data_IF_342288443537
#
_entry.id   IF_342288443537
#
_cell.length_a   1.000
_cell.length_b   1.000
_cell.length_c   1.000
_cell.angle_alpha   90.00
_cell.angle_beta   90.00
_cell.angle_gamma   90.00
#
_symmetry.space_group_name_H-M   'P 1'
#
loop_
_entity.id
_entity.type
_entity.pdbx_description
1 polymer ?
#
# COMPACT_ATOMS: atom_id res chain seq x y z
N UNK A 1 -9.33 -1.24 -9.84
CA UNK A 1 -8.34 -2.25 -10.05
C UNK A 1 -7.92 -3.18 -9.00
N UNK A 2 -7.09 -5.10 -9.37
CA UNK A 2 -7.28 -5.68 -7.96
C UNK A 2 -5.50 -5.87 -8.28
N UNK A 3 -5.15 -6.12 -7.23
CA UNK A 3 -3.70 -6.48 -6.96
C UNK A 3 -3.84 -8.12 -6.09
N UNK A 4 -2.70 -8.82 -6.52
CA UNK A 4 -2.81 -9.78 -5.31
C UNK A 4 -1.15 -9.74 -4.47
N UNK A 5 -1.43 -9.63 -3.01
CA UNK A 5 -0.04 -9.05 -1.96
C UNK A 5 -0.44 -9.91 -1.12
N UNK A 6 0.35 -10.15 0.09
CA UNK A 6 0.55 -10.83 1.31
C UNK A 6 -0.08 -9.00 2.34
N UNK A 7 -0.85 -10.07 2.83
CA UNK A 7 -1.57 -9.06 4.03
C UNK A 7 -0.97 -8.95 5.24
N UNK A 8 -0.38 -8.16 6.12
CA UNK A 8 0.87 -7.92 7.35
C UNK A 8 -0.23 -8.42 8.17
N UNK A 9 -1.93 -8.46 8.08
CA UNK A 9 -2.69 -8.52 9.43
C UNK A 9 -3.27 -9.91 8.84
N UNK A 10 -3.71 -10.29 7.50
CA UNK A 10 -4.40 -11.74 7.44
C UNK A 10 -3.24 -12.51 7.48
N UNK A 11 -1.71 -12.13 7.51
CA UNK A 11 -0.61 -13.23 7.20
C UNK A 11 -1.07 -13.97 6.29
N UNK A 12 -1.67 -14.01 5.36
CA UNK A 12 -2.17 -14.82 4.13
C UNK A 12 -2.00 -13.70 2.96
N UNK A 13 -1.53 -14.33 1.53
CA UNK A 13 -1.95 -13.51 0.09
C UNK A 13 -3.72 -13.66 0.33
N UNK A 14 -3.95 -12.44 0.01
CA UNK A 14 -5.03 -11.97 -0.55
C UNK A 14 -5.30 -10.98 -1.70
N UNK A 15 -5.72 -10.90 -2.05
CA UNK A 15 -6.14 -9.75 -3.20
C UNK A 15 -6.37 -9.01 -2.62
N UNK A 16 -6.32 -7.64 -3.13
CA UNK A 16 -6.42 -5.68 -2.91
C UNK A 16 -7.16 -5.34 -3.45
N UNK A 17 -8.09 -4.54 -3.59
CA UNK A 17 -8.88 -4.22 -4.13
C UNK A 17 -8.14 -2.45 -4.19
N UNK A 18 -7.76 -2.10 -5.90
CA UNK A 18 -7.23 -0.51 -5.89
C UNK A 18 -8.23 0.60 -5.74
N UNK A 19 -8.22 1.76 -4.60
CA UNK A 19 -8.91 2.55 -4.14
C UNK A 19 -8.12 3.79 -5.76
N UNK A 20 -8.22 3.94 -6.64
CA UNK A 20 -7.21 5.26 -6.95
C UNK A 20 -8.00 6.31 -6.74
N UNK A 21 -8.82 6.78 -6.13
CA UNK A 21 -9.28 8.10 -5.73
C UNK A 21 -8.85 8.49 -4.20
N UNK A 22 -8.63 7.69 -3.77
CA UNK A 22 -8.07 7.59 -2.25
C UNK A 22 -6.83 7.31 -2.35
N UNK A 23 -5.72 6.60 -3.18
CA UNK A 23 -4.58 5.76 -3.37
C UNK A 23 -4.08 4.88 -2.23
N UNK A 24 -5.56 4.45 -2.17
CA UNK A 24 -5.50 3.21 -1.19
C UNK A 24 -5.32 1.67 -1.61
N UNK A 25 -5.01 1.09 -0.88
CA UNK A 25 -4.97 -0.58 -1.46
C UNK A 25 -6.01 -1.16 -0.21
N UNK A 26 -7.35 -1.87 -0.67
CA UNK A 26 -8.27 -2.35 0.52
C UNK A 26 -7.95 -3.85 0.08
N UNK A 27 -7.84 -4.27 1.47
CA UNK A 27 -7.50 -5.92 1.66
C UNK A 27 -8.98 -6.63 1.47
N UNK A 28 -9.04 -7.40 0.50
CA UNK A 28 -10.68 -7.84 0.17
C UNK A 28 -11.11 -8.40 1.51
N UNK A 29 -9.85 -9.34 2.47
CA UNK A 29 -10.29 -10.48 3.64
C UNK A 29 -10.68 -9.27 4.74
N UNK A 30 -9.92 -8.25 5.21
CA UNK A 30 -9.94 -7.86 6.66
C UNK A 30 -10.18 -6.24 6.45
N UNK A 31 -10.82 -5.77 5.42
CA UNK A 31 -10.79 -4.82 5.07
C UNK A 31 -9.84 -3.33 5.64
N UNK A 32 -8.43 -4.24 5.81
CA UNK A 32 -7.81 -3.13 6.74
C UNK A 32 -7.04 -2.55 5.02
N UNK A 33 -6.74 -0.67 5.06
CA UNK A 33 -6.29 0.15 3.73
C UNK A 33 -5.16 -0.07 4.25
N UNK A 34 -4.05 0.34 2.89
CA UNK A 34 -2.80 0.54 2.95
C UNK A 34 -2.51 1.46 1.71
N UNK A 35 -1.67 2.29 2.06
CA UNK A 35 -0.93 3.60 0.75
C UNK A 35 -0.86 2.35 -0.41
N UNK A 36 -1.33 2.78 -1.60
CA UNK A 36 -0.92 2.37 -2.88
C UNK A 36 -0.06 2.32 -3.18
N UNK A 37 0.86 3.62 -2.80
CA UNK A 37 2.14 3.72 -3.69
C UNK A 37 2.10 5.73 -2.11
N UNK A 38 3.08 5.42 -1.42
CA UNK A 38 3.76 6.48 -1.14
C UNK A 38 4.21 7.22 -2.00
N UNK A 39 3.68 8.78 -2.00
CA UNK A 39 4.13 9.70 -2.94
C UNK A 39 5.95 9.68 -3.26
N UNK A 40 5.95 9.60 -4.45
CA UNK A 40 7.59 9.41 -4.95
C UNK A 40 8.52 10.80 -4.42
N UNK A 41 7.91 11.44 -3.88
CA UNK A 41 8.76 12.97 -3.52
C UNK A 41 9.06 12.08 -1.59
N UNK A 42 7.67 11.23 -0.89
CA UNK A 42 8.12 11.23 0.63
C UNK A 42 8.84 9.73 0.68
N UNK A 43 8.59 9.04 -0.67
CA UNK A 43 9.57 7.68 -0.80
C UNK A 43 10.98 7.80 -0.99
N UNK A 44 11.78 9.23 -1.59
CA UNK A 44 12.91 9.88 -2.12
C UNK A 44 13.27 10.29 -0.73
N UNK A 45 12.79 11.35 -0.07
CA UNK A 45 12.86 12.02 1.38
C UNK A 45 12.95 11.00 2.29
N UNK A 46 12.66 9.78 2.72
CA UNK A 46 12.46 9.01 3.32
C UNK A 46 13.64 8.10 3.14
N UNK A 47 13.89 7.95 1.85
CA UNK A 47 15.29 7.19 1.92
C UNK A 47 16.52 7.45 1.58
N UNK A 48 16.65 8.99 1.40
CA UNK A 48 17.44 9.67 0.36
C UNK A 48 18.07 10.96 1.50
N UNK A 49 16.70 11.71 1.68
CA UNK A 49 17.31 13.10 2.63
C UNK A 49 17.44 12.82 4.10
N UNK A 50 17.69 11.82 4.67
CA UNK A 50 17.85 11.60 5.76
C UNK A 50 19.61 11.46 6.25
N UNK A 51 20.57 11.02 4.64
CA UNK A 51 21.94 11.00 4.80
C UNK A 51 22.48 12.59 4.30
N UNK A 52 22.00 13.52 4.51
CA UNK A 52 22.38 15.01 4.09
C UNK A 52 23.18 15.42 5.57
#
# INVERSE_FOLDING_TARGET
MTIQLSCPWCTDEVTFTIDEADEELVCSNCSTRMDFAPDPGVTYELLYASVA
#
